data_IF_992870586556
#
_entry.id   IF_992870586556
#
_cell.length_a   1.000
_cell.length_b   1.000
_cell.length_c   1.000
_cell.angle_alpha   90.00
_cell.angle_beta   90.00
_cell.angle_gamma   90.00
#
_symmetry.space_group_name_H-M   'P 1'
#
loop_
_entity.id
_entity.type
_entity.pdbx_description
1 polymer ?
#
# COMPACT_ATOMS: atom_id res chain seq x y z
N UNK A 1 3.04 14.26 -6.80
CA UNK A 1 2.55 13.27 -5.96
C UNK A 1 2.70 14.15 -4.79
N UNK A 2 1.74 13.61 -3.78
CA UNK A 2 2.56 13.91 -1.96
C UNK A 2 2.28 12.29 -1.55
N UNK A 3 3.20 12.48 -0.26
CA UNK A 3 3.12 11.00 0.35
C UNK A 3 2.70 11.47 1.52
N UNK A 4 1.74 11.21 2.60
CA UNK A 4 1.85 11.02 3.79
C UNK A 4 2.03 9.55 4.71
N UNK A 5 3.32 9.58 5.86
CA UNK A 5 3.52 8.50 6.52
C UNK A 5 3.44 9.39 8.20
N UNK A 6 2.23 8.65 8.67
CA UNK A 6 1.39 8.13 8.25
C UNK A 6 0.32 9.31 8.85
N UNK A 7 -1.05 9.17 8.71
CA UNK A 7 -2.06 10.24 8.55
C UNK A 7 -2.34 10.17 10.04
N UNK A 8 -2.01 9.24 11.41
CA UNK A 8 -1.95 9.27 12.78
C UNK A 8 -1.17 10.20 13.67
N UNK A 9 -0.59 10.55 12.52
CA UNK A 9 0.88 11.95 13.22
C UNK A 9 0.49 13.31 12.42
N UNK A 10 -0.69 13.11 12.13
CA UNK A 10 -1.34 14.27 11.78
C UNK A 10 -2.21 14.79 12.72
N UNK A 11 -2.34 16.47 12.42
CA UNK A 11 -2.84 16.99 13.67
C UNK A 11 -3.83 17.39 13.25
N UNK A 12 -5.36 17.77 13.50
CA UNK A 12 -6.24 18.62 12.78
C UNK A 12 -5.83 20.37 12.83
N UNK A 13 -6.69 20.89 12.55
CA UNK A 13 -6.43 22.40 12.67
C UNK A 13 -7.31 22.58 13.36
N UNK A 14 -8.48 22.06 13.74
CA UNK A 14 -9.35 22.55 15.24
C UNK A 14 -9.50 21.55 15.78
N UNK A 15 -9.27 22.06 17.59
CA UNK A 15 -9.37 20.60 18.68
C UNK A 15 -10.84 19.81 18.06
N UNK A 16 -10.64 18.83 18.08
CA UNK A 16 -12.12 17.90 18.39
C UNK A 16 -12.09 17.11 19.12
N UNK A 17 -13.04 16.80 19.64
CA UNK A 17 -13.51 15.44 21.47
C UNK A 17 -12.76 14.51 21.14
N UNK A 18 -12.85 14.27 19.62
CA UNK A 18 -12.58 12.47 19.68
C UNK A 18 -11.27 12.62 18.59
N UNK A 19 -10.36 11.59 18.32
CA UNK A 19 -9.29 11.19 17.66
C UNK A 19 -9.83 10.78 16.27
N UNK A 20 -11.11 9.74 16.37
CA UNK A 20 -11.78 9.10 14.90
C UNK A 20 -12.07 10.70 14.17
N UNK A 21 -12.48 11.81 15.16
CA UNK A 21 -12.92 13.19 14.22
C UNK A 21 -12.22 13.67 13.72
N UNK A 22 -10.92 14.04 14.44
CA UNK A 22 -9.39 14.67 13.50
C UNK A 22 -9.10 13.75 12.59
N UNK A 23 -9.47 12.22 12.73
CA UNK A 23 -8.66 11.31 11.35
C UNK A 23 -9.90 11.78 10.57
N UNK A 24 -10.42 11.83 10.35
CA UNK A 24 -12.06 12.25 9.38
C UNK A 24 -11.71 13.53 8.90
N UNK A 25 -11.20 14.41 9.74
CA UNK A 25 -11.54 16.22 8.89
C UNK A 25 -9.81 15.80 7.84
N UNK A 26 -8.70 15.38 8.85
CA UNK A 26 -7.43 15.08 7.96
C UNK A 26 -7.67 14.40 6.19
N UNK A 27 -8.52 13.48 6.84
CA UNK A 27 -8.77 12.33 5.65
C UNK A 27 -9.39 12.84 4.38
N UNK A 28 -10.47 14.16 4.55
CA UNK A 28 -11.18 14.92 3.85
C UNK A 28 -10.68 16.27 3.58
N UNK A 29 -9.40 16.43 4.13
CA UNK A 29 -8.43 17.43 4.05
C UNK A 29 -7.44 17.04 2.54
N UNK A 30 -6.93 15.94 2.95
CA UNK A 30 -6.37 14.93 1.82
C UNK A 30 -7.15 15.02 0.29
N UNK A 31 -8.10 14.72 0.75
CA UNK A 31 -8.97 14.54 -0.56
C UNK A 31 -8.97 15.27 -1.39
N UNK A 32 -9.50 16.82 -0.58
CA UNK A 32 -9.60 18.28 -0.97
C UNK A 32 -8.20 18.39 -1.82
N UNK A 33 -7.12 18.28 -1.55
CA UNK A 33 -5.96 18.99 -1.85
C UNK A 33 -5.91 17.99 -3.25
N UNK A 34 -5.67 17.23 -3.12
CA UNK A 34 -5.96 15.91 -4.02
C UNK A 34 -6.84 16.41 -5.22
N UNK A 35 -7.95 16.86 -5.19
CA UNK A 35 -8.69 17.48 -6.03
C UNK A 35 -8.16 18.71 -6.83
N UNK A 36 -7.95 19.92 -5.64
CA UNK A 36 -7.56 21.19 -5.80
C UNK A 36 -6.62 21.10 -7.11
N UNK A 37 -5.59 20.51 -5.95
CA UNK A 37 -4.11 20.34 -7.16
C UNK A 37 -3.82 19.73 -8.37
N UNK A 38 -5.07 18.26 -8.61
CA UNK A 38 -4.98 17.61 -9.24
C UNK A 38 -3.69 16.58 -9.27
N UNK A 39 -3.61 16.31 -8.23
CA UNK A 39 -2.36 15.59 -7.72
C UNK A 39 -2.70 14.63 -6.99
N UNK A 40 -1.74 13.29 -7.57
CA UNK A 40 -1.94 11.69 -6.61
C UNK A 40 -1.51 12.21 -5.20
N UNK A 41 -2.05 11.97 -4.23
CA UNK A 41 -1.99 11.58 -2.83
C UNK A 41 -2.13 10.49 -2.73
N UNK A 42 -0.90 9.78 -1.94
CA UNK A 42 -0.61 8.06 -1.28
C UNK A 42 -0.72 8.50 0.56
N UNK A 43 -1.78 8.33 1.47
CA UNK A 43 -1.72 7.96 2.73
C UNK A 43 -1.16 7.41 3.25
N UNK A 44 -0.35 6.98 4.17
CA UNK A 44 -0.31 5.78 5.04
C UNK A 44 -1.19 5.66 5.58
N UNK A 45 -1.47 4.43 6.55
CA UNK A 45 -3.01 4.52 7.81
C UNK A 45 -2.16 3.03 8.64
N UNK A 46 -2.06 3.48 9.63
CA UNK A 46 -1.78 2.48 10.63
C UNK A 46 -3.13 1.49 10.70
N UNK A 47 -3.33 0.03 10.40
CA UNK A 47 -3.91 -0.57 11.00
C UNK A 47 -4.20 -0.55 12.55
N UNK A 48 -5.83 -1.19 12.84
CA UNK A 48 -6.06 -1.15 14.34
C UNK A 48 -5.78 -2.97 14.86
N UNK A 49 -5.20 -2.66 15.97
CA UNK A 49 -4.63 -3.89 16.56
C UNK A 49 -5.50 -5.24 16.76
N UNK A 50 -6.71 -4.96 16.19
CA UNK A 50 -7.78 -6.22 16.47
C UNK A 50 -7.48 -7.25 15.14
N UNK A 51 -6.40 -6.64 14.24
CA UNK A 51 -6.18 -7.80 13.11
C UNK A 51 -5.56 -8.86 13.63
N UNK A 52 -4.26 -8.84 14.42
CA UNK A 52 -3.65 -9.48 15.35
C UNK A 52 -4.35 -10.46 16.08
N UNK A 53 -5.65 -10.95 16.61
CA UNK A 53 -6.65 -11.15 17.37
C UNK A 53 -7.06 -12.06 16.27
N UNK A 54 -7.17 -12.62 14.75
CA UNK A 54 -7.50 -13.02 13.56
C UNK A 54 -6.97 -13.78 13.22
N UNK A 55 -7.39 -14.86 12.96
CA UNK A 55 -6.66 -16.15 12.49
C UNK A 55 -5.93 -15.79 10.96
N UNK A 56 -5.08 -15.67 10.74
CA UNK A 56 -3.93 -15.40 9.59
C UNK A 56 -3.64 -14.04 9.67
N UNK A 57 -4.42 -13.56 10.35
CA UNK A 57 -4.26 -11.77 10.22
C UNK A 57 -4.03 -11.11 9.21
N UNK A 58 -5.02 -11.72 8.29
CA UNK A 58 -5.35 -10.93 6.91
C UNK A 58 -6.00 -9.57 7.20
N UNK A 59 -5.82 -8.45 6.04
CA UNK A 59 -6.44 -7.30 6.48
C UNK A 59 -7.43 -6.96 6.06
N UNK A 60 -8.44 -6.71 6.16
CA UNK A 60 -9.64 -5.76 5.72
C UNK A 60 -10.10 -4.99 6.24
N UNK A 61 -11.33 -3.91 5.43
CA UNK A 61 -11.49 -2.88 5.16
C UNK A 61 -11.70 -2.20 6.80
N UNK A 62 -13.11 -2.81 7.36
CA UNK A 62 -13.10 -2.49 8.73
C UNK A 62 -11.99 -2.90 9.94
N UNK A 63 -10.75 -3.00 9.57
CA UNK A 63 -9.68 -2.90 10.15
C UNK A 63 -9.50 -1.44 10.05
N UNK A 64 -9.66 -0.92 9.12
CA UNK A 64 -9.32 0.68 9.39
C UNK A 64 -10.34 1.80 10.13
N UNK A 65 -10.60 1.07 11.21
CA UNK A 65 -12.32 1.65 12.28
C UNK A 65 -12.14 2.64 13.21
N UNK A 66 -10.86 2.93 13.06
CA UNK A 66 -10.56 4.67 13.78
C UNK A 66 -10.66 5.52 12.67
N UNK A 67 -10.99 5.31 11.54
CA UNK A 67 -10.95 6.14 10.30
C UNK A 67 -12.12 5.45 9.00
N UNK A 68 -13.20 5.46 9.70
CA UNK A 68 -14.75 4.18 8.57
C UNK A 68 -14.51 6.12 6.81
N UNK A 69 -13.93 6.98 7.85
CA UNK A 69 -13.76 8.13 6.97
C UNK A 69 -12.82 8.06 5.98
N UNK A 70 -11.83 7.24 5.95
CA UNK A 70 -10.67 7.07 5.20
C UNK A 70 -11.09 5.95 4.01
N UNK A 71 -11.75 4.91 4.63
CA UNK A 71 -12.87 4.02 3.53
C UNK A 71 -13.63 4.67 2.54
N UNK A 72 -14.28 5.66 3.23
CA UNK A 72 -15.02 6.10 2.38
C UNK A 72 -14.18 7.72 1.29
N UNK A 73 -13.13 7.91 1.68
CA UNK A 73 -12.41 9.49 0.87
C UNK A 73 -11.97 8.57 -0.01
N UNK A 74 -11.41 7.55 0.01
CA UNK A 74 -10.37 6.76 -0.74
C UNK A 74 -10.74 6.61 -2.00
N UNK A 75 -10.02 6.60 -2.78
CA UNK A 75 -10.61 6.37 -4.41
C UNK A 75 -9.87 4.15 -4.36
N UNK A 76 -8.87 4.47 -3.75
CA UNK A 76 -8.07 3.11 -3.68
C UNK A 76 -8.19 2.62 -2.10
N UNK A 77 -7.74 1.48 -1.90
CA UNK A 77 -7.57 0.94 -0.33
C UNK A 77 -6.94 -0.31 -0.97
N UNK A 78 -5.58 0.22 -0.23
CA UNK A 78 -4.46 -1.49 -0.57
C UNK A 78 -3.89 -1.61 0.81
N UNK A 79 -4.31 -2.79 1.10
CA UNK A 79 -3.45 -3.65 2.25
C UNK A 79 -1.67 -4.49 1.60
N UNK A 80 -0.46 -4.51 2.22
CA UNK A 80 0.14 -4.83 2.25
C UNK A 80 0.19 -6.03 3.52
N UNK A 81 -0.25 -7.00 3.08
CA UNK A 81 -0.07 -8.50 4.30
C UNK A 81 1.33 -9.09 4.17
N UNK A 82 1.63 -9.44 5.48
CA UNK A 82 3.23 -10.66 5.33
C UNK A 82 2.86 -11.66 6.39
N UNK A 83 1.98 -12.67 5.79
CA UNK A 83 1.63 -14.10 6.43
C UNK A 83 2.69 -14.61 6.71
N UNK A 84 3.90 -14.74 6.50
CA UNK A 84 4.97 -15.14 7.09
C UNK A 84 5.65 -14.33 8.49
N UNK A 85 5.23 -13.13 8.85
CA UNK A 85 5.25 -12.85 10.01
C UNK A 85 4.88 -13.16 11.40
N UNK A 86 3.11 -13.23 10.99
CA UNK A 86 2.07 -13.89 11.26
C UNK A 86 2.16 -15.38 11.94
N UNK A 87 2.71 -16.07 11.57
CA UNK A 87 2.76 -17.29 11.09
C UNK A 87 4.22 -18.21 12.39
N UNK A 88 3.14 -18.97 13.14
CA UNK A 88 4.40 -20.06 13.74
C UNK A 88 5.02 -20.69 13.22
N UNK A 89 6.18 -20.73 13.69
CA UNK A 89 7.63 -21.46 13.15
C UNK A 89 7.04 -22.99 12.45
N UNK A 90 6.27 -23.35 13.35
CA UNK A 90 5.37 -24.99 12.63
C UNK A 90 5.15 -24.97 11.27
N UNK A 91 4.16 -23.84 11.25
CA UNK A 91 3.03 -23.46 9.56
C UNK A 91 4.56 -23.16 8.78
N UNK A 92 5.21 -22.10 8.85
CA UNK A 92 6.57 -21.85 8.11
C UNK A 92 7.39 -23.38 7.75
N UNK A 93 7.90 -24.01 8.65
CA UNK A 93 8.19 -25.83 8.45
C UNK A 93 7.65 -26.63 7.73
N UNK A 94 6.77 -26.65 8.03
CA UNK A 94 5.28 -27.54 7.00
C UNK A 94 5.33 -26.77 6.03
N UNK A 95 5.98 -25.54 5.93
CA UNK A 95 5.45 -25.01 4.08
C UNK A 95 3.81 -24.74 3.74
N UNK A 96 3.22 -24.60 5.19
CA UNK A 96 2.11 -24.15 4.82
C UNK A 96 2.15 -22.12 4.54
N UNK A 97 2.92 -21.93 4.70
CA UNK A 97 2.95 -20.48 4.89
C UNK A 97 4.83 -19.94 4.53
N UNK A 98 4.64 -19.59 2.89
CA UNK A 98 5.75 -19.03 2.20
C UNK A 98 6.33 -17.90 2.69
N UNK A 99 7.74 -18.08 2.88
CA UNK A 99 8.76 -16.80 3.58
C UNK A 99 8.87 -15.40 2.37
N UNK A 100 8.66 -14.72 2.81
CA UNK A 100 9.18 -13.28 2.25
C UNK A 100 7.90 -13.31 0.94
N UNK A 101 7.13 -13.60 1.35
CA UNK A 101 6.04 -13.51 0.28
C UNK A 101 5.05 -12.55 1.31
N UNK A 102 4.99 -11.09 0.12
CA UNK A 102 3.98 -10.05 0.36
C UNK A 102 2.76 -10.20 -0.24
N UNK A 103 1.55 -10.52 0.05
CA UNK A 103 0.76 -10.14 -0.47
C UNK A 103 -0.08 -8.60 -0.16
N UNK A 104 -0.60 -8.22 -1.73
CA UNK A 104 -1.04 -6.87 -1.77
C UNK A 104 -2.28 -6.95 -2.28
N UNK A 105 -3.14 -6.46 -1.33
CA UNK A 105 -4.68 -6.88 -1.15
C UNK A 105 -5.38 -5.46 -1.49
N UNK A 106 -6.14 -5.11 -3.07
CA UNK A 106 -6.68 -4.07 -3.15
C UNK A 106 -7.98 -4.19 -3.09
N UNK A 107 -8.43 -3.36 -1.77
CA UNK A 107 -9.45 -3.99 -0.90
C UNK A 107 -10.28 -2.93 -1.24
N UNK A 108 -10.38 -1.91 -1.91
CA UNK A 108 -11.20 -0.69 -2.53
C UNK A 108 -10.33 -0.15 -3.92
N UNK A 109 -11.39 -0.67 -4.86
CA UNK A 109 -10.86 0.51 -6.07
C UNK A 109 -12.28 0.85 -6.84
N UNK A 110 -12.30 2.26 -6.60
CA UNK A 110 -13.38 3.07 -7.23
C UNK A 110 -13.10 2.83 -8.95
N UNK A 111 -12.44 2.76 -9.49
CA UNK A 111 -12.25 2.87 -11.30
C UNK A 111 -11.65 1.27 -11.85
N UNK A 112 -11.63 0.47 -10.40
CA UNK A 112 -11.55 -0.96 -11.32
C UNK A 112 -12.00 -1.92 -10.51
N UNK A 113 -11.49 -3.49 -10.65
CA UNK A 113 -11.56 -4.55 -9.51
C UNK A 113 -10.75 -4.60 -8.61
N UNK A 114 -11.36 -4.95 -7.60
CA UNK A 114 -10.65 -5.44 -6.38
C UNK A 114 -10.05 -6.67 -6.60
N UNK A 115 -8.48 -7.01 -6.35
CA UNK A 115 -8.15 -8.30 -6.71
C UNK A 115 -6.86 -8.21 -5.62
N UNK A 116 -6.13 -9.75 -5.06
CA UNK A 116 -5.39 -9.90 -4.36
C UNK A 116 -3.94 -10.19 -5.36
N UNK A 117 -2.88 -9.83 -5.39
CA UNK A 117 -1.55 -10.52 -6.00
C UNK A 117 -0.37 -10.36 -4.87
N UNK A 118 0.68 -11.19 -5.24
CA UNK A 118 1.55 -11.22 -4.19
C UNK A 118 3.14 -10.87 -5.18
N UNK A 119 3.64 -9.91 -4.33
CA UNK A 119 5.04 -9.77 -4.20
C UNK A 119 6.25 -10.82 -3.43
N UNK A 120 7.39 -10.89 -3.99
CA UNK A 120 8.59 -11.06 -3.24
C UNK A 120 9.08 -10.00 -2.20
N UNK A 121 9.27 -10.03 -1.21
CA UNK A 121 10.06 -9.45 -0.19
C UNK A 121 11.31 -9.24 -0.05
N UNK A 122 12.28 -9.05 -0.27
CA UNK A 122 13.77 -8.91 0.11
C UNK A 122 14.24 -7.88 0.94
N UNK A 123 13.84 -8.66 1.94
CA UNK A 123 14.47 -8.02 3.40
C UNK A 123 16.14 -7.22 3.74
N UNK A 124 16.87 -7.52 2.90
CA UNK A 124 17.96 -7.21 3.20
C UNK A 124 18.25 -5.44 2.46
N UNK A 125 17.43 -5.47 1.38
CA UNK A 125 16.85 -4.30 -0.03
C UNK A 125 16.05 -3.54 0.43
N UNK A 126 15.37 -4.32 1.65
CA UNK A 126 13.54 -3.77 1.73
C UNK A 126 12.85 -3.33 0.32
N UNK A 127 13.01 -4.18 -0.55
CA UNK A 127 12.42 -4.35 -2.17
C UNK A 127 11.52 -5.17 -2.31
N UNK A 128 10.41 -4.83 -2.81
CA UNK A 128 9.44 -5.61 -3.45
C UNK A 128 9.92 -6.03 -4.60
N UNK A 129 9.75 -7.50 -5.01
CA UNK A 129 10.14 -7.99 -6.42
C UNK A 129 8.92 -8.69 -7.19
N UNK A 130 8.96 -8.86 -8.00
CA UNK A 130 7.82 -9.71 -8.92
C UNK A 130 8.13 -10.68 -9.01
N UNK A 131 7.35 -11.69 -8.42
CA UNK A 131 7.60 -13.22 -8.20
C UNK A 131 7.94 -14.25 -10.04
N UNK A 132 9.01 -14.95 -9.88
CA UNK A 132 9.00 -15.65 -11.14
C UNK A 132 8.13 -16.04 -11.49
N UNK A 133 8.38 -16.62 -13.27
CA UNK A 133 6.93 -17.60 -13.51
C UNK A 133 7.11 -19.17 -12.77
N UNK A 134 8.15 -19.36 -12.63
CA UNK A 134 7.92 -20.40 -11.48
C UNK A 134 7.06 -20.74 -10.19
N UNK A 135 7.23 -19.25 -9.64
CA UNK A 135 6.92 -19.65 -8.61
C UNK A 135 5.13 -19.20 -8.46
N UNK A 136 4.95 -18.75 -9.73
CA UNK A 136 3.32 -18.48 -10.49
C UNK A 136 2.57 -19.82 -10.09
N UNK A 137 2.98 -20.94 -10.98
CA UNK A 137 3.05 -22.20 -11.25
C UNK A 137 2.81 -23.23 -10.32
N UNK A 138 3.51 -22.71 -8.91
CA UNK A 138 3.16 -23.43 -7.50
C UNK A 138 2.14 -22.79 -6.67
N UNK A 139 1.43 -21.26 -6.85
CA UNK A 139 0.36 -21.62 -6.17
C UNK A 139 -1.03 -22.21 -6.99
N UNK A 140 -0.94 -22.11 -8.32
CA UNK A 140 -2.10 -22.78 -8.47
C UNK A 140 -2.64 -23.93 -7.71
N UNK A 141 -3.21 -24.03 -6.97
CA UNK A 141 -4.51 -25.21 -6.26
C UNK A 141 -5.05 -25.30 -7.18
N UNK A 142 -6.32 -26.01 -7.91
CA UNK A 142 -6.85 -26.42 -9.00
C UNK A 142 -7.69 -25.69 -7.95
N UNK A 143 -8.42 -24.21 -8.89
CA UNK A 143 -9.78 -23.74 -8.58
C UNK A 143 -9.39 -22.30 -8.96
N UNK A 144 -8.83 -21.68 -8.46
CA UNK A 144 -8.53 -20.51 -9.06
C UNK A 144 -7.61 -19.81 -10.25
N UNK A 145 -8.41 -19.80 -11.26
CA UNK A 145 -7.25 -19.33 -12.86
C UNK A 145 -7.24 -18.00 -12.56
N UNK A 146 -6.12 -17.54 -12.30
CA UNK A 146 -6.07 -16.01 -12.95
C UNK A 146 -5.23 -15.95 -14.79
N UNK A 147 -6.94 -15.27 -14.90
CA UNK A 147 -6.29 -15.44 -16.39
C UNK A 147 -5.30 -15.15 -16.70
N UNK A 148 -4.24 -16.05 -17.61
CA UNK A 148 -2.90 -15.65 -18.18
C UNK A 148 -2.66 -14.90 -19.24
N UNK A 149 -3.95 -13.88 -19.53
CA UNK A 149 -3.68 -12.83 -20.52
C UNK A 149 -3.46 -11.28 -19.28
N UNK A 150 -3.25 -11.15 -18.40
CA UNK A 150 -3.44 -9.91 -17.99
C UNK A 150 -1.51 -9.35 -17.37
N UNK A 151 -1.12 -10.28 -17.47
CA UNK A 151 0.59 -10.40 -17.49
C UNK A 151 1.18 -10.15 -18.52
N UNK A 152 0.81 -10.48 -20.00
CA UNK A 152 1.25 -10.47 -21.14
C UNK A 152 1.67 -9.02 -22.07
N UNK A 153 0.59 -8.40 -21.33
CA UNK A 153 -0.16 -6.78 -22.07
C UNK A 153 1.28 -5.53 -21.68
N UNK A 154 2.35 -6.23 -20.63
CA UNK A 154 3.01 -4.95 -19.87
C UNK A 154 4.67 -5.72 -20.55
N UNK A 155 4.71 -5.78 -22.48
CA UNK A 155 5.81 -6.10 -22.72
C UNK A 155 7.25 -4.91 -22.59
N UNK A 156 8.38 -5.52 -21.78
CA UNK A 156 9.37 -4.80 -21.89
C UNK A 156 9.47 -3.95 -22.88
N UNK A 157 8.91 -3.56 -23.45
CA UNK A 157 8.91 -2.12 -24.42
C UNK A 157 8.06 -1.16 -24.27
N UNK A 158 7.21 -1.21 -23.18
CA UNK A 158 6.25 0.28 -22.72
C UNK A 158 6.62 1.11 -21.68
N UNK A 159 8.12 0.75 -21.32
CA UNK A 159 8.57 1.48 -19.93
C UNK A 159 9.50 2.67 -21.00
N UNK A 160 9.01 3.91 -21.02
CA UNK A 160 9.62 4.74 -21.91
C UNK A 160 11.56 4.53 -21.24
N UNK A 161 12.06 4.55 -22.08
CA UNK A 161 13.78 4.55 -21.45
C UNK A 161 13.75 6.09 -20.68
N UNK A 162 14.08 6.27 -19.42
CA UNK A 162 14.76 6.97 -18.83
C UNK A 162 15.41 8.27 -19.45
N UNK A 163 14.95 8.85 -20.02
CA UNK A 163 15.60 10.66 -20.51
C UNK A 163 16.56 10.99 -19.96
N UNK A 164 18.08 10.80 -20.35
CA UNK A 164 18.90 11.61 -19.44
C UNK A 164 19.02 12.87 -18.56
N UNK A 165 18.10 13.46 -18.34
CA UNK A 165 17.87 14.21 -17.81
C UNK A 165 17.61 14.49 -16.25
N UNK A 166 17.62 13.21 -15.48
CA UNK A 166 18.20 13.57 -14.46
C UNK A 166 19.91 13.83 -13.98
N UNK A 167 19.86 14.98 -14.64
CA UNK A 167 21.09 15.60 -13.91
C UNK A 167 21.24 15.85 -12.60
N UNK A 168 21.90 15.81 -11.23
CA UNK A 168 21.79 15.94 -9.98
C UNK A 168 21.41 17.22 -10.27
N UNK A 169 20.19 17.43 -9.11
CA UNK A 169 19.86 18.78 -8.63
C UNK A 169 20.99 19.72 -7.74
N UNK A 170 21.54 20.34 -8.25
CA UNK A 170 22.60 21.24 -7.99
C UNK A 170 22.14 22.30 -6.90
N UNK A 171 21.92 21.80 -5.77
CA UNK A 171 21.17 23.07 -4.38
C UNK A 171 22.27 24.15 -4.79
N UNK A 172 21.34 25.17 -5.20
CA UNK A 172 21.84 26.55 -5.16
C UNK A 172 21.45 26.77 -3.41
N UNK A 173 23.03 27.12 -2.85
CA UNK A 173 22.88 27.45 -1.02
C UNK A 173 23.00 28.90 -1.19
N UNK A 174 21.90 29.64 -1.59
CA UNK A 174 21.65 30.83 -0.86
C UNK A 174 20.77 30.94 -0.29
N UNK A 175 20.08 30.79 0.93
CA UNK A 175 19.11 31.10 1.77
C UNK A 175 19.98 32.39 2.94
N UNK A 176 19.98 33.31 2.10
CA UNK A 176 20.05 34.88 2.79
C UNK A 176 19.35 34.85 3.69
N UNK A 177 19.93 35.19 4.79
CA UNK A 177 19.00 36.38 5.92
C UNK A 177 17.39 37.41 5.76
N UNK A 178 16.65 36.54 5.96
CA UNK A 178 15.76 37.37 6.15
C UNK A 178 14.87 37.43 7.27
N UNK A 179 14.55 38.44 8.31
CA UNK A 179 14.04 38.38 9.51
C UNK A 179 12.81 38.28 10.00
#
# INVERSE_FOLDING_TARGET
LVVVDHIQLMNAIKPSDSRQQEITEISRGLKMIAKELDIPVIALSQLSRLVTGRKGQKPVLSDLRESGAIEQDADIVMFIHRPDLAAEEKELEQGKVKKNVAQIIIAKNRAGECRDFDLLFKGEKSKFINPPASYINDIQAPGERIRKNDFNKISDGDIPAATDDDAPFEGDDNFGDVF
#
